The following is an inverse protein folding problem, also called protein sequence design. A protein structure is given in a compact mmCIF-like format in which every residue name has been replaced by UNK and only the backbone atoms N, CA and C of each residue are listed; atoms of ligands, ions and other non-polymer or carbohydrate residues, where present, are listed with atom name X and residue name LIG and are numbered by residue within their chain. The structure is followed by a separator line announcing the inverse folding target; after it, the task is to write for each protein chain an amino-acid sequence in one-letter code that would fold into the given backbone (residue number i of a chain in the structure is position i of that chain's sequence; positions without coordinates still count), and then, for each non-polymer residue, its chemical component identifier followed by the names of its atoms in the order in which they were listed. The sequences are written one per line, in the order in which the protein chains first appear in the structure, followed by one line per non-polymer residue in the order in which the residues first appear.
data_IF_211667922688
#
_entry.id   IF_211667922688
#
_cell.length_a   1.000
_cell.length_b   1.000
_cell.length_c   1.000
_cell.angle_alpha   90.00
_cell.angle_beta   90.00
_cell.angle_gamma   90.00
#
_symmetry.space_group_name_H-M   'P 1'
#
loop_
_entity.id
_entity.type
_entity.pdbx_description
1 polymer ?
#
# COMPACT_ATOMS: atom_id res chain seq x y z
N UNK A 1 10.13 29.40 -23.77
CA UNK A 1 11.82 28.85 -24.10
C UNK A 1 12.58 30.18 -24.99
N UNK A 2 11.91 30.38 -25.85
CA UNK A 2 12.42 31.69 -26.86
C UNK A 2 11.84 33.42 -26.01
N UNK A 3 11.53 33.31 -25.20
CA UNK A 3 11.01 34.47 -24.36
C UNK A 3 11.85 34.67 -23.01
N UNK A 4 13.15 33.79 -23.06
CA UNK A 4 13.46 33.83 -21.83
C UNK A 4 13.33 33.48 -20.15
N UNK A 5 11.61 32.81 -20.45
CA UNK A 5 11.79 31.97 -18.58
C UNK A 5 11.81 30.33 -19.06
N UNK A 6 12.11 30.80 -17.72
CA UNK A 6 12.56 28.95 -17.36
C UNK A 6 11.20 28.35 -17.03
N UNK A 7 11.04 27.17 -16.87
CA UNK A 7 10.05 26.15 -17.22
C UNK A 7 10.31 25.18 -15.78
N UNK A 8 9.16 25.40 -15.05
CA UNK A 8 8.81 24.42 -13.64
C UNK A 8 8.22 23.35 -13.97
N UNK A 9 8.49 22.37 -14.02
CA UNK A 9 8.31 21.09 -14.21
C UNK A 9 7.78 20.45 -12.83
N UNK A 10 6.50 19.64 -12.69
CA UNK A 10 6.40 18.74 -11.25
C UNK A 10 5.92 17.70 -11.85
N UNK A 11 6.47 16.56 -11.12
CA UNK A 11 6.27 15.08 -11.21
C UNK A 11 6.31 14.25 -10.25
N UNK A 12 5.31 13.45 -10.59
CA UNK A 12 5.43 12.28 -9.16
C UNK A 12 6.31 11.40 -9.50
N UNK A 13 6.92 11.02 -8.92
CA UNK A 13 7.92 9.86 -8.47
C UNK A 13 7.92 8.54 -8.28
N UNK A 14 6.75 8.08 -7.65
CA UNK A 14 6.47 7.21 -7.12
C UNK A 14 5.30 6.05 -7.78
N UNK A 15 4.48 7.15 -8.42
CA UNK A 15 3.37 6.79 -9.57
C UNK A 15 3.85 6.64 -11.30
N UNK A 16 2.72 6.41 -11.48
CA UNK A 16 3.03 6.78 -13.61
C UNK A 16 4.56 5.74 -13.82
N UNK A 17 4.44 4.88 -13.24
CA UNK A 17 5.22 3.75 -13.32
C UNK A 17 5.00 1.78 -13.41
N UNK A 18 3.37 2.07 -13.93
CA UNK A 18 2.53 0.90 -13.52
C UNK A 18 3.40 -0.17 -14.35
N UNK A 19 4.14 -0.20 -15.87
CA UNK A 19 4.67 -1.01 -16.75
C UNK A 19 5.77 -1.69 -15.92
N UNK A 20 6.56 -1.34 -14.85
CA UNK A 20 7.84 -1.34 -13.64
C UNK A 20 6.54 -2.35 -12.74
N UNK A 21 6.10 -1.37 -12.48
CA UNK A 21 4.83 -1.76 -11.01
C UNK A 21 4.54 -3.34 -11.42
N UNK A 22 4.25 -3.78 -12.10
CA UNK A 22 3.27 -4.95 -12.58
C UNK A 22 4.33 -5.68 -12.47
N UNK A 23 5.53 -5.48 -12.82
CA UNK A 23 6.48 -6.44 -13.17
C UNK A 23 7.42 -7.15 -11.96
N UNK A 24 7.00 -5.48 -10.61
CA UNK A 24 7.56 -5.74 -9.50
C UNK A 24 6.48 -5.66 -7.96
N UNK A 25 5.56 -6.71 -7.98
CA UNK A 25 4.06 -6.46 -7.06
C UNK A 25 4.40 -6.53 -5.76
N UNK A 26 6.14 -7.23 -5.61
CA UNK A 26 6.36 -7.11 -4.35
C UNK A 26 7.21 -6.16 -3.67
N UNK A 27 6.99 -5.24 -5.22
CA UNK A 27 8.11 -4.11 -4.37
C UNK A 27 7.50 -2.02 -4.38
N UNK A 28 5.98 -2.91 -3.99
CA UNK A 28 5.04 -1.38 -4.08
C UNK A 28 5.05 -1.24 -2.52
N UNK A 29 4.62 0.08 -2.41
CA UNK A 29 4.13 1.07 -1.28
C UNK A 29 3.27 -0.13 -0.59
N UNK A 30 3.61 -0.30 0.55
CA UNK A 30 2.72 -0.88 1.81
C UNK A 30 2.13 0.19 3.15
N UNK A 31 1.00 -0.46 3.23
CA UNK A 31 0.08 0.05 4.43
C UNK A 31 -0.02 -1.26 5.61
N UNK A 32 0.09 -0.23 6.65
CA UNK A 32 -0.15 -1.10 7.78
C UNK A 32 -1.51 -0.77 8.40
N UNK A 33 -2.38 -1.89 8.32
CA UNK A 33 -4.09 -1.85 8.05
C UNK A 33 -4.45 -2.83 9.05
N UNK A 34 -5.41 -1.81 9.67
CA UNK A 34 -6.18 -2.35 11.54
C UNK A 34 -7.56 -3.25 10.74
N UNK A 35 -7.65 -4.16 10.85
CA UNK A 35 -9.39 -4.43 11.08
C UNK A 35 -10.20 -4.28 11.28
N UNK A 36 -11.47 -3.87 11.40
CA UNK A 36 -12.80 -3.20 12.11
C UNK A 36 -12.30 -4.64 13.23
N UNK A 37 -13.41 -4.29 14.70
CA UNK A 37 -13.84 -5.06 15.68
C UNK A 37 -14.16 -6.29 15.72
N UNK A 38 -13.96 -7.78 15.83
CA UNK A 38 -15.05 -8.88 15.57
C UNK A 38 -15.17 -9.20 17.17
N UNK A 39 -16.36 -9.53 17.18
CA UNK A 39 -16.95 -9.98 18.80
C UNK A 39 -16.83 -11.44 18.65
N UNK A 40 -16.08 -12.14 19.71
CA UNK A 40 -15.87 -13.73 19.60
C UNK A 40 -17.05 -14.07 20.66
N UNK A 41 -17.48 -15.37 19.94
CA UNK A 41 -18.96 -15.62 20.77
C UNK A 41 -18.51 -16.90 21.03
N UNK A 42 -16.90 -17.27 21.24
CA UNK A 42 -16.68 -18.85 21.90
C UNK A 42 -15.67 -18.59 21.86
N UNK A 43 -14.68 -19.73 22.27
CA UNK A 43 -13.10 -19.73 22.20
C UNK A 43 -12.27 -19.53 21.03
N UNK A 44 -13.05 -19.40 20.32
CA UNK A 44 -11.79 -19.11 18.92
C UNK A 44 -12.84 -17.54 17.78
N UNK A 45 -11.74 -16.75 17.26
CA UNK A 45 -12.47 -16.43 16.43
C UNK A 45 -11.88 -15.91 15.08
N UNK A 46 -12.61 -16.05 13.92
CA UNK A 46 -11.95 -16.07 12.58
C UNK A 46 -12.71 -14.50 12.20
N UNK A 47 -11.36 -13.87 11.54
CA UNK A 47 -11.20 -12.32 11.36
C UNK A 47 -10.73 -12.31 9.58
N UNK A 48 -11.63 -11.98 8.92
CA UNK A 48 -11.14 -11.93 7.42
C UNK A 48 -10.76 -10.33 7.42
N UNK A 49 -9.23 -10.86 6.70
CA UNK A 49 -8.77 -9.51 6.89
C UNK A 49 -8.81 -8.28 5.63
N UNK A 50 -9.79 -8.87 4.94
CA UNK A 50 -10.23 -7.91 3.67
C UNK A 50 -11.58 -7.26 4.02
N UNK A 51 -12.32 -8.00 4.22
CA UNK A 51 -13.72 -7.34 4.81
C UNK A 51 -14.15 -6.53 4.81
N UNK A 52 -13.55 -6.00 5.39
CA UNK A 52 -14.27 -3.74 5.18
C UNK A 52 -13.09 -2.95 4.71
N UNK A 53 -12.04 -4.16 3.81
CA UNK A 53 -11.07 -2.87 2.76
C UNK A 53 -11.65 -3.21 1.46
N UNK A 54 -10.98 -2.11 1.07
CA UNK A 54 -11.66 -1.92 -0.70
C UNK A 54 -10.53 -3.22 -1.68
N UNK A 55 -10.67 -4.17 -1.71
CA UNK A 55 -10.30 -5.41 -2.88
C UNK A 55 -9.35 -5.06 -4.03
N UNK A 56 -9.61 -3.47 -4.31
CA UNK A 56 -9.04 -2.85 -5.67
C UNK A 56 -8.04 -2.28 -5.63
N UNK A 57 -7.82 -1.53 -4.04
CA UNK A 57 -6.88 -0.48 -3.17
C UNK A 57 -5.48 -1.31 -2.67
N UNK A 58 -6.33 -2.44 -1.93
CA UNK A 58 -5.27 -3.19 -1.52
C UNK A 58 -5.04 -4.60 -1.58
N UNK A 59 -3.58 -5.21 -1.54
CA UNK A 59 -3.59 -6.84 -1.47
C UNK A 59 -2.60 -7.22 -0.72
N UNK A 60 -3.58 -7.97 0.66
CA UNK A 60 -2.47 -8.67 1.36
C UNK A 60 -0.89 -9.42 1.15
N UNK A 61 0.03 -8.40 2.31
CA UNK A 61 1.05 -9.13 2.19
C UNK A 61 1.46 -10.35 2.41
N UNK A 62 1.44 -11.95 1.96
CA UNK A 62 0.94 -12.61 2.48
C UNK A 62 2.81 -12.96 2.96
N UNK A 63 3.78 -12.68 2.84
CA UNK A 63 5.05 -13.20 2.59
C UNK A 63 5.51 -13.31 4.32
N UNK A 64 6.21 -14.34 4.77
CA UNK A 64 6.71 -14.58 6.11
C UNK A 64 7.12 -13.36 6.96
N UNK A 65 8.00 -12.42 5.85
CA UNK A 65 8.61 -11.50 6.22
C UNK A 65 7.71 -10.42 6.95
N UNK A 66 6.41 -10.20 6.23
CA UNK A 66 4.96 -9.46 6.40
C UNK A 66 4.47 -9.77 7.85
N UNK A 67 4.15 -11.23 7.65
CA UNK A 67 3.65 -12.01 8.49
C UNK A 67 4.39 -12.08 10.22
N UNK A 68 5.64 -11.36 10.37
CA UNK A 68 6.52 -11.15 11.78
C UNK A 68 5.96 -9.66 12.14
N UNK A 69 5.70 -9.19 11.22
CA UNK A 69 5.25 -7.59 12.05
C UNK A 69 3.14 -7.78 12.05
N UNK A 70 2.67 -8.63 11.96
CA UNK A 70 1.05 -8.76 12.12
C UNK A 70 0.98 -9.09 13.35
N UNK A 71 0.12 -8.07 14.13
CA UNK A 71 -0.24 -8.50 15.71
C UNK A 71 -1.77 -8.29 15.56
N UNK A 72 -1.88 -9.28 16.45
CA UNK A 72 -3.48 -9.73 16.88
C UNK A 72 -3.59 -9.00 18.13
N UNK A 73 -4.88 -7.88 18.54
CA UNK A 73 -4.70 -7.36 19.77
C UNK A 73 -5.89 -7.82 20.20
N UNK A 74 -6.53 -8.12 21.52
CA UNK A 74 -7.51 -8.08 22.57
C UNK A 74 -7.89 -6.62 22.88
N UNK A 75 -9.53 -6.31 22.21
CA UNK A 75 -9.53 -4.63 21.94
C UNK A 75 -10.00 -4.37 23.24
N UNK A 76 -10.49 -5.97 24.26
CA UNK A 76 -11.03 -4.94 25.81
C UNK A 76 -9.94 -4.74 26.91
N UNK A 77 -8.96 -5.59 26.50
CA UNK A 77 -7.96 -5.95 27.84
C UNK A 77 -6.69 -5.09 26.70
N UNK A 78 -6.81 -4.54 25.82
CA UNK A 78 -5.36 -3.87 24.90
C UNK A 78 -4.27 -5.08 24.93
N UNK A 79 -4.15 -6.58 24.84
CA UNK A 79 -3.64 -7.15 25.18
C UNK A 79 -3.08 -8.24 23.74
N UNK A 80 -1.67 -8.08 23.35
CA UNK A 80 -1.37 -8.85 21.98
C UNK A 80 -1.58 -10.51 22.71
N UNK A 81 -2.49 -10.90 21.45
CA UNK A 81 -2.57 -12.12 21.48
C UNK A 81 -1.64 -13.32 20.34
N UNK A 82 -1.16 -14.03 20.85
CA UNK A 82 0.06 -14.95 19.87
C UNK A 82 -0.35 -16.26 19.09
N UNK A 83 -1.46 -16.86 19.92
CA UNK A 83 -2.14 -17.70 19.33
C UNK A 83 -3.10 -17.90 18.32
N UNK A 84 -2.37 -17.07 16.96
CA UNK A 84 -3.25 -17.18 16.26
C UNK A 84 -2.89 -18.43 14.46
N UNK A 85 -3.51 -18.32 13.55
CA UNK A 85 -3.09 -18.85 12.88
C UNK A 85 -3.61 -17.89 11.10
N UNK A 86 -3.08 -18.01 10.07
CA UNK A 86 -3.35 -17.56 8.73
C UNK A 86 -3.69 -18.41 7.96
N UNK A 87 -5.08 -18.45 7.11
CA UNK A 87 -4.90 -19.37 5.92
C UNK A 87 -6.32 -18.62 4.99
N UNK A 88 -6.08 -18.15 3.74
CA UNK A 88 -6.72 -17.95 2.66
C UNK A 88 -7.44 -16.53 2.44
N UNK A 89 -6.69 -15.10 3.43
CA UNK A 89 -7.35 -14.18 3.84
C UNK A 89 -7.90 -13.98 5.27
N UNK A 90 -7.51 -15.05 6.02
CA UNK A 90 -8.82 -14.98 6.94
C UNK A 90 -7.84 -15.22 8.48
N UNK A 91 -7.34 -14.33 9.43
CA UNK A 91 -6.80 -14.71 10.84
C UNK A 91 -8.00 -15.76 11.60
N UNK A 92 -7.71 -17.05 12.06
CA UNK A 92 -8.01 -17.53 13.23
C UNK A 92 -7.35 -17.04 14.88
N UNK A 93 -8.04 -16.67 15.47
CA UNK A 93 -7.62 -16.79 16.94
C UNK A 93 -8.08 -17.46 18.05
N UNK A 94 -6.60 -18.56 18.43
CA UNK A 94 -7.55 -19.23 19.82
C UNK A 94 -7.51 -18.95 20.94
N UNK A 95 -8.13 -19.33 21.75
CA UNK A 95 -7.76 -19.44 23.15
C UNK A 95 -8.63 -17.91 23.83
N UNK A 96 -9.20 -16.99 22.83
CA UNK A 96 -10.30 -16.10 22.98
C UNK A 96 -11.09 -15.91 24.31
N UNK A 97 -11.33 -14.80 24.87
CA UNK A 97 -12.19 -14.69 25.92
C UNK A 97 -13.72 -14.78 25.02
N UNK A 98 -14.60 -15.36 25.29
CA UNK A 98 -16.24 -14.86 24.80
C UNK A 98 -16.48 -12.92 25.14
N UNK A 99 -16.95 -12.80 23.92
CA UNK A 99 -17.29 -11.21 24.55
C UNK A 99 -16.48 -10.59 23.89
N UNK A 100 -15.14 -10.67 24.00
CA UNK A 100 -13.93 -9.74 23.57
C UNK A 100 -14.30 -9.10 22.77
N UNK A 101 -13.52 -8.01 21.96
CA UNK A 101 -13.28 -7.90 20.77
C UNK A 101 -11.78 -7.95 19.76
N UNK A 102 -11.69 -8.39 19.07
CA UNK A 102 -10.21 -8.85 18.54
C UNK A 102 -10.24 -8.17 17.09
N UNK A 103 -8.98 -7.62 16.79
CA UNK A 103 -8.59 -7.03 15.87
C UNK A 103 -7.24 -7.71 15.24
N UNK A 104 -6.64 -7.55 13.64
CA UNK A 104 -5.67 -7.97 13.04
C UNK A 104 -5.39 -6.79 13.02
N UNK A 105 -3.96 -6.13 12.85
CA UNK A 105 -2.79 -5.31 12.34
C UNK A 105 -2.05 -6.26 11.31
N UNK A 106 -2.31 -5.66 9.91
CA UNK A 106 -1.43 -6.73 8.93
C UNK A 106 -0.69 -5.81 7.90
N UNK A 107 0.20 -6.08 7.13
CA UNK A 107 0.84 -5.60 5.97
C UNK A 107 0.06 -5.79 4.54
N UNK A 108 -0.44 -4.54 3.67
CA UNK A 108 -0.77 -4.93 2.60
C UNK A 108 -0.61 -3.97 1.42
N UNK A 109 -0.14 -4.49 0.15
CA UNK A 109 0.28 -3.36 -0.79
C UNK A 109 -0.73 -2.66 -1.59
N UNK A 110 -0.20 -1.30 -1.78
CA UNK A 110 -0.99 -0.63 -2.35
C UNK A 110 -1.17 -1.00 -4.16
N UNK A 111 -2.25 -1.44 -3.98
CA UNK A 111 -2.54 -1.67 -5.96
C UNK A 111 -3.18 -0.64 -6.48
N UNK A 112 -3.57 0.38 -5.85
CA UNK A 112 -4.47 1.39 -6.69
C UNK A 112 -4.12 3.04 -5.40
N UNK A 113 -3.81 3.73 -6.25
CA UNK A 113 -2.88 4.62 -5.33
C UNK A 113 -4.13 5.77 -5.34
N UNK A 114 -4.73 6.45 -4.17
CA UNK A 114 -5.20 7.59 -3.48
C UNK A 114 -5.82 8.59 -4.76
N UNK A 115 -5.07 9.42 -5.21
CA UNK A 115 -5.51 10.18 -6.38
C UNK A 115 -5.93 9.83 -7.39
N UNK A 116 -5.34 8.59 -7.91
CA UNK A 116 -5.74 7.77 -9.18
C UNK A 116 -7.02 7.68 -8.90
N UNK A 117 -7.33 6.80 -7.44
CA UNK A 117 -9.08 6.59 -7.38
C UNK A 117 -9.82 7.60 -7.22
N UNK A 118 -9.37 8.64 -6.65
CA UNK A 118 -9.85 9.91 -6.43
C UNK A 118 -10.54 10.30 -7.95
N UNK A 119 -9.38 10.38 -8.89
CA UNK A 119 -9.72 10.89 -10.11
C UNK A 119 -10.60 9.64 -11.24
N UNK A 120 -10.60 8.82 -10.51
CA UNK A 120 -11.94 7.53 -11.00
C UNK A 120 -13.12 7.95 -10.98
N UNK A 121 -12.92 7.96 -9.38
CA UNK A 121 -14.67 8.06 -8.74
C UNK A 121 -15.17 9.42 -8.93
N UNK A 122 -14.15 10.51 -9.32
CA UNK A 122 -14.56 12.03 -9.00
C UNK A 122 -14.07 12.72 -10.50
N UNK A 123 -13.90 12.43 -11.10
CA UNK A 123 -13.24 13.03 -12.42
C UNK A 123 -13.33 12.28 -13.83
N UNK A 124 -14.00 11.01 -13.76
CA UNK A 124 -14.30 10.11 -14.82
C UNK A 124 -13.18 9.97 -15.34
N UNK A 125 -12.20 9.47 -14.62
CA UNK A 125 -10.86 8.92 -15.14
C UNK A 125 -10.74 7.39 -15.81
N UNK A 126 -10.54 7.15 -17.21
CA UNK A 126 -10.89 5.86 -17.67
C UNK A 126 -9.11 5.28 -17.99
N UNK A 127 -8.32 5.89 -17.25
CA UNK A 127 -6.67 5.38 -17.70
C UNK A 127 -7.07 4.14 -16.15
N UNK A 128 -5.71 3.32 -16.53
CA UNK A 128 -5.67 1.93 -15.80
C UNK A 128 -5.17 2.45 -14.11
N UNK A 129 -5.28 2.02 -13.38
CA UNK A 129 -5.19 2.22 -12.13
C UNK A 129 -3.47 2.18 -11.73
N UNK A 130 -3.51 3.50 -11.29
CA UNK A 130 -1.88 3.91 -10.90
C UNK A 130 -1.23 2.97 -9.66
N UNK A 131 -0.21 2.35 -9.65
CA UNK A 131 0.58 1.18 -8.42
C UNK A 131 1.55 2.83 -8.18
N UNK A 132 2.00 2.81 -6.24
CA UNK A 132 3.00 3.19 -5.96
C UNK A 132 4.19 2.37 -5.80
N UNK A 133 5.29 2.86 -6.31
CA UNK A 133 6.77 1.91 -6.26
C UNK A 133 6.81 2.42 -4.83
N UNK A 134 7.68 1.52 -4.15
CA UNK A 134 8.04 1.87 -3.21
C UNK A 134 9.89 1.85 -3.33
N UNK A 135 10.32 3.74 -2.77
CA UNK A 135 11.84 3.79 -3.19
C UNK A 135 12.71 3.18 -1.72
N UNK A 136 12.09 2.37 -1.01
CA UNK A 136 13.20 1.82 -0.28
C UNK A 136 13.57 0.39 -0.62
N UNK A 137 13.29 -0.22 -1.57
CA UNK A 137 13.61 -0.67 -2.17
C UNK A 137 15.24 -0.70 -3.31
N UNK A 138 16.41 -1.32 -3.27
CA UNK A 138 17.25 -0.79 -3.68
C UNK A 138 16.94 -1.03 -5.40
N UNK A 139 16.62 -1.60 -5.82
CA UNK A 139 16.13 -1.94 -7.26
C UNK A 139 15.09 -0.50 -7.84
N UNK A 140 14.08 -0.38 -6.74
CA UNK A 140 13.09 0.71 -6.94
C UNK A 140 14.18 2.23 -7.41
N UNK A 141 14.95 2.11 -6.19
CA UNK A 141 15.93 2.87 -6.13
C UNK A 141 16.65 2.94 -7.74
N UNK A 142 17.62 2.04 -7.96
CA UNK A 142 18.20 2.28 -9.34
C UNK A 142 17.01 2.25 -11.02
N UNK A 143 16.06 2.20 -10.42
CA UNK A 143 14.88 2.23 -11.56
C UNK A 143 14.40 3.64 -11.82
N UNK A 144 14.69 4.61 -10.39
CA UNK A 144 14.24 5.74 -10.67
C UNK A 144 15.36 6.31 -10.80
N UNK A 145 16.37 6.16 -10.13
CA UNK A 145 17.37 7.35 -10.61
C UNK A 145 17.82 6.82 -12.15
N UNK A 146 17.48 6.02 -12.90
CA UNK A 146 17.72 5.53 -14.46
C UNK A 146 16.26 6.62 -15.26
N UNK A 147 15.47 6.50 -14.86
CA UNK A 147 14.28 7.28 -15.34
C UNK A 147 14.44 8.70 -15.47
N UNK A 148 14.77 9.09 -13.96
CA UNK A 148 15.35 10.52 -13.62
C UNK A 148 16.20 10.82 -14.79
N UNK A 149 17.29 10.10 -14.93
CA UNK A 149 18.28 10.66 -15.36
C UNK A 149 18.07 10.85 -17.16
N UNK A 150 17.47 9.90 -17.84
CA UNK A 150 16.34 10.11 -18.63
C UNK A 150 15.31 11.27 -19.09
N UNK A 151 14.71 11.26 -17.84
CA UNK A 151 14.03 12.54 -18.31
C UNK A 151 14.39 13.99 -18.47
N UNK A 152 15.29 13.95 -17.40
CA UNK A 152 16.53 15.51 -17.44
C UNK A 152 17.36 15.15 -18.85
N UNK A 153 18.00 14.02 -19.63
CA UNK A 153 18.63 14.13 -21.01
C UNK A 153 17.18 14.35 -21.77
N UNK A 154 15.89 14.28 -21.78
CA UNK A 154 14.78 14.89 -22.94
C UNK A 154 14.02 15.77 -22.15
N UNK A 155 14.56 16.30 -21.29
CA UNK A 155 13.70 17.82 -21.07
C UNK A 155 14.61 18.67 -20.81
N UNK A 156 15.31 19.01 -21.71
CA UNK A 156 16.69 20.01 -21.13
C UNK A 156 16.46 21.44 -21.18
N UNK A 157 15.48 21.88 -21.52
CA UNK A 157 14.90 23.42 -21.04
C UNK A 157 14.36 23.67 -19.24
N UNK A 158 14.18 22.75 -18.81
CA UNK A 158 13.58 22.43 -17.65
C UNK A 158 14.77 23.02 -16.73
N UNK A 159 14.44 24.14 -16.16
CA UNK A 159 15.11 24.88 -15.00
C UNK A 159 14.94 24.86 -13.54
N UNK A 160 13.61 24.38 -13.56
CA UNK A 160 13.31 23.38 -12.05
C UNK A 160 12.25 22.57 -12.14
N UNK A 161 13.03 21.49 -11.53
CA UNK A 161 12.22 20.62 -11.07
C UNK A 161 11.27 20.28 -9.66
N UNK A 162 10.47 20.10 -9.55
CA UNK A 162 9.67 19.32 -8.48
C UNK A 162 9.09 18.28 -8.36
N UNK A 163 9.79 17.35 -7.21
CA UNK A 163 9.10 16.37 -7.04
C UNK A 163 7.84 16.26 -5.69
N UNK A 164 7.04 15.49 -6.61
CA UNK A 164 5.99 15.28 -5.61
C UNK A 164 6.00 13.34 -4.67
N UNK A 165 5.25 13.74 -3.97
CA UNK A 165 5.48 12.35 -3.27
C UNK A 165 4.47 11.41 -2.94
N UNK A 166 2.98 12.05 -3.47
CA UNK A 166 1.67 12.04 -3.59
C UNK A 166 1.39 11.20 -4.36
#
# INVERSE_FOLDING_TARGET
INAGYGIYSTICIIRDHNEWAKQNTDKLQQSFLMTNPVVAESDSVKIDLMKDFFNEQFKINESDESKAYWQVFDRTTNEEVKDWTYENGVVTVNGVTPWHKYTVNFLAYRIWEEISMYNHTTNNWDKEHLMQIDPRYPETQQYMLDWMKNWCETHPATTVVRFTSM
#
